data_IF_461665429739
#
_entry.id   IF_461665429739
#
_cell.length_a   1.000
_cell.length_b   1.000
_cell.length_c   1.000
_cell.angle_alpha   90.00
_cell.angle_beta   90.00
_cell.angle_gamma   90.00
#
_symmetry.space_group_name_H-M   'P 1'
#
loop_
_entity.id
_entity.type
_entity.pdbx_description
1 polymer ?
#
# COMPACT_ATOMS: atom_id res chain seq x y z
N UNK A 1 -17.01 -2.16 23.98
CA UNK A 1 -15.66 -2.47 24.34
C UNK A 1 -14.74 -1.58 23.46
N UNK A 2 -14.12 -0.73 24.17
CA UNK A 2 -13.37 0.34 23.64
C UNK A 2 -12.13 0.08 22.94
N UNK A 3 -12.11 0.27 21.50
CA UNK A 3 -11.12 -0.13 20.59
C UNK A 3 -9.58 0.70 21.23
N UNK A 4 -8.58 -0.04 21.27
CA UNK A 4 -7.50 0.56 21.39
C UNK A 4 -7.05 0.46 19.82
N UNK A 5 -5.48 1.23 20.58
CA UNK A 5 -4.46 1.90 18.87
C UNK A 5 -3.22 1.99 19.49
N UNK A 6 -2.43 0.98 18.73
CA UNK A 6 -0.96 1.22 18.37
C UNK A 6 0.03 1.53 17.44
N UNK A 7 -0.10 2.93 17.80
CA UNK A 7 0.24 3.94 16.43
C UNK A 7 2.05 4.19 16.63
N UNK A 8 2.98 3.35 15.51
CA UNK A 8 3.81 3.83 14.90
C UNK A 8 4.23 4.25 14.33
N UNK A 9 4.75 5.62 14.64
CA UNK A 9 4.45 6.90 13.37
C UNK A 9 5.81 6.45 12.80
N UNK A 10 5.75 7.53 11.68
CA UNK A 10 6.17 7.42 10.78
C UNK A 10 8.01 7.80 11.20
N UNK A 11 8.88 7.02 10.77
CA UNK A 11 10.39 6.68 10.41
C UNK A 11 10.65 6.27 12.12
N UNK A 12 9.66 5.91 13.09
CA UNK A 12 9.83 5.39 14.55
C UNK A 12 9.93 3.57 14.83
N UNK A 13 10.71 3.61 15.52
CA UNK A 13 11.11 2.16 16.24
C UNK A 13 9.74 1.75 16.99
N UNK A 14 9.46 0.37 16.89
CA UNK A 14 9.07 -0.46 17.85
C UNK A 14 9.40 -2.09 17.84
N UNK A 15 10.25 -2.23 19.25
CA UNK A 15 10.87 -3.55 19.40
C UNK A 15 10.07 -4.03 20.16
N UNK A 16 9.57 -5.48 20.20
CA UNK A 16 9.55 -6.31 21.74
C UNK A 16 10.73 -8.05 20.99
N UNK A 17 11.43 -7.51 21.93
CA UNK A 17 12.33 -8.58 21.71
C UNK A 17 12.28 -9.58 23.16
N UNK A 18 12.13 -11.02 23.25
CA UNK A 18 11.77 -11.52 24.75
C UNK A 18 13.06 -12.63 23.97
N UNK A 19 13.54 -12.62 25.19
CA UNK A 19 14.80 -13.39 25.79
C UNK A 19 14.44 -14.73 26.36
N UNK A 20 14.94 -15.79 26.15
CA UNK A 20 14.66 -17.04 27.24
C UNK A 20 13.26 -16.79 27.85
N UNK A 21 12.51 -16.87 26.80
CA UNK A 21 11.02 -17.01 27.44
C UNK A 21 10.73 -18.28 28.13
N UNK A 22 11.84 -19.60 27.93
CA UNK A 22 11.82 -21.16 28.35
C UNK A 22 10.30 -21.82 28.49
N UNK A 23 9.65 -21.79 28.87
CA UNK A 23 8.09 -22.96 28.68
C UNK A 23 6.75 -22.17 28.70
N UNK A 24 6.99 -20.47 29.03
CA UNK A 24 6.15 -19.53 28.95
C UNK A 24 5.29 -20.09 27.70
N UNK A 25 3.95 -20.21 28.04
CA UNK A 25 3.00 -20.51 26.71
C UNK A 25 1.77 -19.34 27.26
N UNK A 26 1.81 -18.30 25.28
CA UNK A 26 1.02 -16.97 25.88
C UNK A 26 1.41 -16.15 24.74
N UNK A 27 0.55 -15.12 24.55
CA UNK A 27 1.17 -13.65 23.79
C UNK A 27 2.45 -13.08 24.37
N UNK A 28 3.22 -12.56 23.55
CA UNK A 28 4.19 -11.77 23.33
C UNK A 28 3.68 -10.26 23.48
N UNK A 29 2.36 -9.88 22.82
CA UNK A 29 1.88 -8.56 22.79
C UNK A 29 0.34 -9.31 22.21
N UNK A 30 -0.64 -8.51 23.56
CA UNK A 30 -2.20 -8.25 23.01
C UNK A 30 -2.69 -6.93 23.05
N UNK A 31 -3.31 -6.84 22.20
CA UNK A 31 -4.12 -6.26 21.53
C UNK A 31 -5.31 -6.52 20.87
N UNK A 32 -6.05 -7.16 22.01
CA UNK A 32 -7.38 -7.71 21.05
C UNK A 32 -8.40 -6.95 20.91
N UNK A 33 -8.84 -6.90 19.43
CA UNK A 33 -9.70 -5.54 19.21
C UNK A 33 -9.60 -4.39 19.12
N UNK A 34 -8.16 -4.04 19.01
CA UNK A 34 -7.37 -3.05 18.65
C UNK A 34 -6.89 -3.26 17.62
N UNK A 35 -6.06 -1.88 16.83
CA UNK A 35 -5.25 -1.95 15.55
C UNK A 35 -3.80 -1.49 16.14
N UNK A 36 -2.75 -2.28 15.15
CA UNK A 36 -1.47 -1.62 15.01
C UNK A 36 -1.54 -1.34 13.94
N UNK A 37 -0.88 0.01 13.90
CA UNK A 37 -0.49 0.69 12.91
C UNK A 37 0.97 0.74 12.42
N UNK A 38 1.88 0.27 12.29
CA UNK A 38 3.10 0.33 11.61
C UNK A 38 3.32 1.37 10.14
N UNK A 39 3.20 2.90 10.54
CA UNK A 39 3.00 3.78 9.46
C UNK A 39 4.00 3.51 8.20
N UNK A 40 4.96 4.50 7.74
CA UNK A 40 5.85 4.59 6.89
C UNK A 40 6.82 4.71 7.10
N UNK A 41 7.75 3.87 6.56
CA UNK A 41 8.97 4.09 6.94
C UNK A 41 8.97 3.39 8.59
N UNK A 42 8.47 3.24 9.10
CA UNK A 42 8.53 2.65 10.46
C UNK A 42 9.32 1.02 10.19
N UNK A 43 10.05 0.81 11.50
CA UNK A 43 10.05 -0.24 12.26
C UNK A 43 9.11 -1.29 13.09
N UNK A 44 8.46 -2.08 13.25
CA UNK A 44 8.11 -3.01 13.73
C UNK A 44 8.45 -4.44 13.99
N UNK A 45 9.25 -4.66 14.83
CA UNK A 45 9.51 -6.23 15.31
C UNK A 45 9.26 -7.10 16.41
N UNK A 46 9.00 -8.16 16.33
CA UNK A 46 8.57 -8.99 17.45
C UNK A 46 9.12 -9.94 17.51
N UNK A 47 10.13 -10.38 18.08
CA UNK A 47 10.73 -11.68 18.29
C UNK A 47 10.86 -12.18 19.12
N UNK A 48 10.92 -13.64 19.12
CA UNK A 48 11.31 -14.27 21.09
C UNK A 48 12.05 -15.74 20.33
N UNK A 49 12.67 -16.44 21.66
CA UNK A 49 13.47 -17.47 21.47
C UNK A 49 12.56 -18.36 23.26
N UNK A 50 12.93 -19.64 23.09
CA UNK A 50 12.06 -20.20 24.08
C UNK A 50 12.06 -22.09 23.96
N UNK A 51 10.98 -22.27 24.25
CA UNK A 51 10.45 -23.64 23.90
C UNK A 51 8.70 -23.87 24.43
N UNK A 52 8.23 -22.85 24.73
CA UNK A 52 6.68 -22.93 24.99
C UNK A 52 5.71 -22.45 24.20
N UNK A 53 4.71 -22.29 23.79
CA UNK A 53 3.73 -22.35 22.68
C UNK A 53 3.42 -20.96 22.63
N UNK A 54 4.11 -20.06 21.72
CA UNK A 54 4.07 -18.33 21.67
C UNK A 54 3.18 -17.76 20.65
N UNK A 55 2.64 -16.94 21.05
CA UNK A 55 1.97 -16.48 19.84
C UNK A 55 2.66 -14.95 19.99
N UNK A 56 3.06 -14.69 19.18
CA UNK A 56 3.94 -13.10 18.82
C UNK A 56 2.99 -11.70 19.17
N UNK A 57 1.73 -12.17 18.24
CA UNK A 57 0.66 -10.83 18.14
C UNK A 57 -0.79 -11.30 18.43
N UNK A 58 -1.37 -10.82 19.41
CA UNK A 58 -2.70 -11.38 19.56
C UNK A 58 -3.82 -10.33 19.17
N UNK A 59 -4.03 -9.82 18.00
CA UNK A 59 -5.47 -9.10 17.38
C UNK A 59 -6.62 -9.13 17.75
N UNK A 60 -7.25 -10.53 17.76
CA UNK A 60 -8.64 -11.07 17.76
C UNK A 60 -9.43 -10.47 16.63
N UNK A 61 -10.31 -9.96 16.70
CA UNK A 61 -11.13 -8.65 15.81
C UNK A 61 -10.52 -8.15 15.41
N UNK A 62 -9.55 -7.47 15.61
CA UNK A 62 -8.65 -6.13 15.26
C UNK A 62 -7.70 -6.39 13.73
N UNK A 63 -6.68 -5.43 14.15
CA UNK A 63 -5.68 -5.17 12.80
C UNK A 63 -4.60 -5.01 13.04
N UNK A 64 -3.59 -5.78 12.10
CA UNK A 64 -2.26 -4.86 11.65
C UNK A 64 -2.47 -4.06 10.66
N UNK A 65 -2.00 -2.67 10.24
CA UNK A 65 -1.92 -2.13 9.44
C UNK A 65 -0.66 -1.69 9.07
N UNK A 66 0.06 -2.20 7.99
CA UNK A 66 1.46 -1.98 7.73
C UNK A 66 1.54 -1.38 6.46
N UNK A 67 2.01 -0.22 6.53
CA UNK A 67 2.25 0.41 5.04
C UNK A 67 3.94 1.20 4.80
N UNK A 68 4.76 0.52 3.86
CA UNK A 68 5.86 0.66 3.04
C UNK A 68 6.50 1.22 4.35
N UNK A 69 6.76 -0.63 5.08
CA UNK A 69 7.91 -0.07 6.42
C UNK A 69 9.10 -0.32 6.34
N UNK A 70 10.30 0.48 7.02
CA UNK A 70 11.60 0.15 6.95
C UNK A 70 11.46 -1.11 6.80
N UNK A 71 10.85 -1.99 8.09
CA UNK A 71 10.95 -3.09 8.35
C UNK A 71 9.74 -3.53 9.29
N UNK A 72 8.88 -4.75 8.78
CA UNK A 72 7.66 -5.27 9.64
C UNK A 72 8.11 -6.90 9.59
N UNK A 73 8.11 -7.18 11.04
CA UNK A 73 8.59 -8.23 11.44
C UNK A 73 8.25 -9.26 12.29
N UNK A 74 7.59 -10.22 12.30
CA UNK A 74 7.22 -10.70 13.35
C UNK A 74 8.02 -12.73 13.50
N UNK A 75 8.97 -12.52 14.10
CA UNK A 75 9.88 -13.85 14.27
C UNK A 75 9.75 -14.94 14.93
N UNK A 76 9.37 -15.97 15.39
CA UNK A 76 9.55 -16.93 16.52
C UNK A 76 10.16 -18.15 15.79
N UNK A 77 11.21 -18.03 15.09
CA UNK A 77 12.64 -19.05 14.28
C UNK A 77 13.43 -19.42 15.49
N UNK A 78 13.41 -18.96 16.61
CA UNK A 78 14.44 -18.86 17.36
C UNK A 78 13.56 -19.45 18.81
N UNK A 79 12.50 -19.74 18.48
CA UNK A 79 11.47 -20.45 19.41
C UNK A 79 11.52 -22.46 19.13
N UNK A 80 11.68 -23.13 20.19
CA UNK A 80 12.10 -24.36 19.74
C UNK A 80 11.02 -25.07 20.02
N UNK A 81 9.89 -24.40 20.09
CA UNK A 81 8.52 -25.56 20.36
C UNK A 81 8.11 -26.66 20.01
N UNK A 82 8.35 -28.26 20.36
CA UNK A 82 8.35 -29.32 19.98
C UNK A 82 6.68 -29.84 19.62
N UNK A 83 5.83 -28.78 20.25
CA UNK A 83 4.21 -29.35 19.93
C UNK A 83 3.51 -28.20 18.22
N UNK A 84 4.99 -27.31 17.84
CA UNK A 84 4.33 -26.87 16.62
C UNK A 84 3.06 -25.95 16.60
N UNK A 85 2.63 -25.28 18.01
CA UNK A 85 1.65 -24.59 18.48
C UNK A 85 1.95 -23.03 18.38
N UNK A 86 3.03 -22.49 18.04
CA UNK A 86 3.36 -21.25 17.94
C UNK A 86 2.59 -20.31 16.13
N UNK A 87 2.32 -19.14 16.77
CA UNK A 87 1.76 -18.62 16.45
C UNK A 87 2.42 -17.08 16.33
N UNK A 88 2.63 -16.39 14.70
CA UNK A 88 2.92 -14.79 14.87
C UNK A 88 1.35 -14.35 14.99
N UNK A 89 0.21 -14.57 14.22
CA UNK A 89 -0.65 -13.84 14.80
C UNK A 89 -1.56 -14.62 15.12
N UNK A 90 -2.49 -14.64 16.23
CA UNK A 90 -3.32 -15.28 16.68
C UNK A 90 -4.79 -15.47 15.91
N UNK A 91 -5.38 -14.42 15.35
CA UNK A 91 -6.30 -14.33 14.86
C UNK A 91 -6.54 -12.88 14.20
N UNK A 92 -7.57 -12.70 12.98
CA UNK A 92 -7.58 -11.21 13.16
C UNK A 92 -6.87 -10.83 11.23
N UNK A 93 -6.89 -9.63 11.46
CA UNK A 93 -5.97 -8.97 9.90
C UNK A 93 -4.44 -8.36 9.90
N UNK A 94 -3.74 -9.34 9.11
CA UNK A 94 -2.92 -7.74 8.69
C UNK A 94 -2.90 -7.42 7.36
N UNK A 95 -3.00 -6.23 7.01
CA UNK A 95 -3.39 -5.32 6.17
C UNK A 95 -1.70 -5.02 5.77
N UNK A 96 -1.74 -4.90 4.46
CA UNK A 96 -0.06 -4.93 3.78
C UNK A 96 -0.01 -4.37 2.89
N UNK A 97 0.07 -2.64 2.53
CA UNK A 97 0.60 -2.03 1.31
C UNK A 97 1.58 -1.60 0.94
N UNK A 98 2.55 -1.23 -0.17
CA UNK A 98 3.45 -0.70 -0.46
C UNK A 98 4.53 -1.54 -0.12
N UNK A 99 4.55 -2.53 -0.14
CA UNK A 99 5.35 -3.65 0.32
C UNK A 99 5.72 -4.73 -0.15
N UNK A 100 7.38 -5.34 -0.02
CA UNK A 100 7.90 -6.87 -0.47
C UNK A 100 7.61 -7.41 0.56
N UNK A 101 6.85 -8.76 0.37
CA UNK A 101 7.71 -9.93 1.59
C UNK A 101 8.79 -10.34 1.37
N UNK A 102 9.48 -10.64 2.49
CA UNK A 102 10.80 -11.41 2.37
C UNK A 102 9.97 -13.30 2.58
N UNK A 103 10.41 -13.43 1.35
CA UNK A 103 10.54 -15.28 2.27
C UNK A 103 11.23 -15.94 2.77
N UNK A 104 11.01 -16.95 3.21
CA UNK A 104 11.92 -17.68 4.19
C UNK A 104 13.49 -18.69 3.93
N UNK A 105 13.76 -18.07 2.43
CA UNK A 105 14.58 -18.86 2.00
C UNK A 105 15.46 -16.99 1.63
N UNK A 106 14.91 -16.11 2.09
CA UNK A 106 15.32 -14.40 1.81
C UNK A 106 15.04 -14.06 0.60
N UNK A 107 14.64 -14.49 -0.24
CA UNK A 107 14.03 -13.69 -1.46
C UNK A 107 13.36 -13.08 -1.10
N UNK A 108 13.12 -11.57 -1.85
CA UNK A 108 11.98 -10.57 -2.23
C UNK A 108 11.22 -10.97 -3.24
N UNK A 109 9.68 -10.73 -2.62
CA UNK A 109 8.88 -10.72 -3.55
C UNK A 109 8.85 -9.81 -4.31
N UNK A 110 8.30 -9.84 -5.50
CA UNK A 110 8.01 -8.81 -6.13
C UNK A 110 7.21 -7.72 -5.74
N UNK A 111 6.86 -6.13 -5.72
CA UNK A 111 6.05 -5.10 -5.20
C UNK A 111 4.64 -5.51 -4.89
N UNK A 112 3.71 -5.41 -3.60
CA UNK A 112 2.62 -5.89 -3.11
C UNK A 112 1.92 -4.33 -2.94
N UNK A 113 1.25 -3.87 -3.93
CA UNK A 113 0.25 -2.63 -3.88
C UNK A 113 -0.67 -2.92 -2.59
N UNK A 114 -1.53 -3.85 -2.29
CA UNK A 114 -2.47 -4.78 -1.47
C UNK A 114 -2.40 -5.97 -0.98
N UNK A 115 -2.46 -6.21 0.08
CA UNK A 115 -2.72 -7.52 0.76
C UNK A 115 -3.32 -7.93 1.97
N UNK A 116 -4.30 -8.65 1.91
CA UNK A 116 -4.71 -8.87 3.34
C UNK A 116 -4.40 -10.54 3.76
N UNK A 117 -4.07 -10.64 4.59
CA UNK A 117 -4.02 -11.68 5.43
C UNK A 117 -4.94 -11.97 6.70
N UNK A 118 -5.86 -12.73 6.45
CA UNK A 118 -6.63 -13.19 7.88
C UNK A 118 -6.57 -14.42 8.15
N UNK A 119 -6.18 -14.42 9.48
CA UNK A 119 -5.83 -15.42 10.39
C UNK A 119 -7.14 -15.83 11.03
N UNK A 120 -7.35 -17.55 10.78
CA UNK A 120 -8.51 -18.06 12.10
C UNK A 120 -7.93 -18.34 13.19
N UNK A 121 -8.48 -18.60 14.18
CA UNK A 121 -8.30 -19.05 15.66
C UNK A 121 -7.42 -19.74 15.57
N UNK A 122 -6.95 -20.45 15.05
CA UNK A 122 -5.91 -21.53 14.74
C UNK A 122 -4.58 -20.64 15.12
N UNK A 123 -4.78 -19.25 14.37
CA UNK A 123 -3.32 -18.78 13.57
C UNK A 123 -2.94 -19.24 12.17
N UNK A 124 -3.55 -19.74 11.17
CA UNK A 124 -3.32 -20.03 10.08
C UNK A 124 -3.98 -18.84 8.94
N UNK A 125 -2.97 -18.71 8.76
CA UNK A 125 -2.69 -17.80 7.53
C UNK A 125 -3.94 -17.99 6.26
N UNK A 126 -4.93 -17.11 5.61
CA UNK A 126 -5.46 -17.45 4.78
C UNK A 126 -5.27 -16.17 4.06
N UNK A 127 -5.30 -15.76 2.62
CA UNK A 127 -4.97 -15.12 1.54
C UNK A 127 -6.58 -14.66 0.84
N UNK A 128 -7.45 -13.42 0.98
CA UNK A 128 -8.52 -12.89 0.92
C UNK A 128 -8.36 -13.28 -1.20
N UNK A 129 -8.83 -13.58 -1.74
CA UNK A 129 -8.38 -14.07 -3.42
C UNK A 129 -8.81 -12.15 -3.94
N UNK A 130 -9.42 -11.72 -3.45
CA UNK A 130 -9.51 -10.02 -4.31
C UNK A 130 -8.65 -9.16 -3.22
N UNK A 131 -8.30 -9.07 -2.64
CA UNK A 131 -7.21 -7.76 -1.99
C UNK A 131 -5.80 -7.95 -1.85
N UNK A 132 -5.21 -8.98 -2.82
CA UNK A 132 -4.22 -9.07 -3.14
C UNK A 132 -3.59 -8.84 -4.77
N UNK A 133 -2.59 -7.46 -4.82
CA UNK A 133 -2.83 -6.54 -6.00
C UNK A 133 -0.66 -6.97 -6.24
N UNK A 134 -0.40 -7.65 -7.27
CA UNK A 134 1.22 -7.41 -7.41
C UNK A 134 1.48 -7.02 -9.16
N UNK A 135 2.87 -6.70 -9.41
CA UNK A 135 2.84 -6.24 -10.38
C UNK A 135 2.28 -7.59 -11.71
N UNK A 136 2.39 -8.82 -11.41
CA UNK A 136 2.39 -9.82 -12.34
C UNK A 136 1.58 -11.05 -11.77
N UNK A 137 0.78 -12.03 -12.16
CA UNK A 137 0.26 -12.90 -11.56
C UNK A 137 0.86 -13.98 -11.27
N UNK A 138 2.57 -14.53 -12.02
CA UNK A 138 3.35 -14.82 -10.74
C UNK A 138 3.58 -14.79 -9.77
N UNK A 139 3.56 -13.42 -9.46
CA UNK A 139 3.67 -12.87 -8.15
C UNK A 139 2.98 -12.68 -7.50
N UNK A 140 1.87 -12.76 -7.77
CA UNK A 140 0.45 -12.99 -6.92
C UNK A 140 0.27 -14.28 -6.35
N UNK A 141 0.94 -15.73 -6.89
CA UNK A 141 1.33 -17.21 -6.72
C UNK A 141 2.14 -16.99 -5.54
N UNK A 142 3.34 -16.51 -6.01
CA UNK A 142 4.56 -17.01 -4.89
C UNK A 142 3.98 -16.05 -3.84
N UNK A 143 3.23 -15.06 -4.00
CA UNK A 143 3.14 -14.59 -2.87
C UNK A 143 2.01 -15.47 -1.79
N UNK A 144 1.04 -15.88 -2.50
CA UNK A 144 0.04 -16.44 -1.40
C UNK A 144 0.75 -17.93 -1.55
N UNK A 145 1.31 -18.63 -2.16
CA UNK A 145 1.91 -19.70 -1.60
C UNK A 145 2.88 -19.44 -0.76
N UNK A 146 3.84 -18.32 -0.26
CA UNK A 146 4.32 -18.41 0.86
C UNK A 146 3.80 -17.61 2.27
N UNK A 147 2.06 -17.65 2.02
CA UNK A 147 1.04 -17.36 3.00
C UNK A 147 0.08 -18.05 3.24
N UNK A 148 -0.78 -18.60 2.47
CA UNK A 148 -1.82 -19.77 2.48
C UNK A 148 -1.51 -20.96 3.04
N UNK A 149 -2.26 -21.12 4.14
CA UNK A 149 -2.29 -22.30 4.83
C UNK A 149 -0.76 -23.20 5.72
N UNK A 150 0.26 -21.93 5.71
CA UNK A 150 1.33 -21.78 6.71
C UNK A 150 0.67 -21.24 7.88
N UNK A 151 1.50 -22.03 9.59
CA UNK A 151 1.92 -21.53 10.43
C UNK A 151 3.50 -21.54 9.93
N UNK A 152 3.41 -19.62 9.74
CA UNK A 152 4.88 -19.38 9.74
C UNK A 152 5.38 -19.19 10.50
N UNK A 153 6.61 -19.43 10.79
CA UNK A 153 7.65 -19.08 11.42
C UNK A 153 8.44 -17.51 11.83
N UNK A 154 8.30 -17.31 10.42
CA UNK A 154 8.77 -15.81 10.16
C UNK A 154 7.59 -14.90 9.25
N UNK A 155 7.33 -13.42 9.36
CA UNK A 155 6.64 -13.16 8.93
C UNK A 155 7.33 -11.15 8.46
N UNK A 156 7.33 -11.12 7.40
CA UNK A 156 8.30 -10.11 7.23
C UNK A 156 8.05 -9.68 5.91
N UNK A 157 8.15 -8.29 6.43
CA UNK A 157 7.77 -7.25 5.12
C UNK A 157 9.03 -5.89 4.63
N UNK A 158 9.19 -5.72 3.82
CA UNK A 158 9.62 -4.22 3.70
C UNK A 158 9.08 -3.68 2.97
N UNK A 159 9.96 -1.94 2.92
CA UNK A 159 9.50 -0.92 2.07
C UNK A 159 9.83 -1.58 0.45
N UNK A 160 8.82 -1.18 -1.05
CA UNK A 160 9.06 -2.34 -2.06
C UNK A 160 10.02 -1.21 -2.96
N UNK A 161 9.91 -0.22 -2.48
CA UNK A 161 10.98 1.28 -3.31
C UNK A 161 11.04 2.56 -2.62
N UNK A 162 11.22 3.41 -2.89
CA UNK A 162 11.61 4.43 -2.55
C UNK A 162 10.81 5.61 -2.72
N UNK A 163 10.42 6.75 -1.90
CA UNK A 163 9.41 7.65 -1.83
C UNK A 163 9.12 8.07 -3.59
N UNK A 164 7.90 8.25 -3.95
CA UNK A 164 7.55 9.68 -5.08
C UNK A 164 6.90 10.36 -5.03
N UNK A 165 7.66 11.56 -5.23
CA UNK A 165 6.93 12.56 -5.37
C UNK A 165 6.39 13.44 -6.60
N UNK A 166 4.85 13.89 -6.95
CA UNK A 166 5.10 15.49 -8.19
C UNK A 166 5.72 16.07 -6.73
N UNK A 167 6.54 16.82 -8.46
CA UNK A 167 7.50 17.80 -8.17
C UNK A 167 6.23 19.42 -8.58
N UNK A 168 6.11 19.29 -7.20
CA UNK A 168 4.55 20.33 -7.11
C UNK A 168 4.65 21.68 -8.09
N UNK A 169 5.91 22.51 -8.69
CA UNK A 169 5.95 22.91 -9.63
C UNK A 169 5.92 22.65 -10.96
N UNK A 170 6.07 21.60 -11.68
CA UNK A 170 6.40 21.37 -12.89
C UNK A 170 5.56 20.57 -12.62
N UNK A 171 4.04 20.12 -12.36
CA UNK A 171 2.77 19.87 -12.27
C UNK A 171 2.07 21.05 -13.40
N UNK A 172 1.49 20.18 -14.77
CA UNK A 172 0.77 21.51 -15.22
C UNK A 172 -0.73 20.99 -16.37
N UNK A 173 -1.46 21.61 -16.45
CA UNK A 173 -2.28 21.41 -17.36
C UNK A 173 -2.28 22.24 -18.65
N UNK A 174 -2.33 22.05 -19.75
CA UNK A 174 -2.63 23.11 -20.63
C UNK A 174 -3.33 23.46 -21.14
N UNK A 175 -4.01 24.53 -22.05
CA UNK A 175 -5.17 24.83 -22.77
C UNK A 175 -5.71 23.82 -23.41
N UNK A 176 -4.78 23.07 -23.96
CA UNK A 176 -5.26 21.81 -25.04
C UNK A 176 -5.27 20.80 -24.26
N UNK A 177 -5.48 20.90 -23.12
CA UNK A 177 -5.63 19.48 -22.34
C UNK A 177 -4.84 18.38 -22.08
N UNK A 178 -3.69 18.95 -22.19
CA UNK A 178 -1.75 17.93 -22.03
C UNK A 178 -1.83 18.20 -20.78
N UNK A 179 -2.12 17.28 -19.98
CA UNK A 179 -1.13 17.14 -18.33
C UNK A 179 -0.12 16.43 -18.75
N UNK A 180 0.74 17.63 -17.80
CA UNK A 180 2.43 17.28 -17.71
C UNK A 180 2.78 17.66 -16.70
N UNK A 181 3.66 16.72 -16.26
CA UNK A 181 4.65 16.21 -14.65
C UNK A 181 6.06 15.87 -14.66
N UNK A 182 6.22 16.34 -13.80
CA UNK A 182 8.01 15.78 -13.07
C UNK A 182 7.15 14.55 -11.76
N UNK A 183 8.04 13.44 -12.12
CA UNK A 183 8.22 13.05 -10.59
C UNK A 183 10.01 13.15 -9.96
N UNK A 184 9.86 13.17 -8.70
CA UNK A 184 11.35 12.90 -7.82
C UNK A 184 11.01 11.71 -7.04
N UNK A 185 12.24 11.15 -7.12
CA UNK A 185 12.03 9.96 -6.66
C UNK A 185 13.56 9.79 -5.79
N UNK A 186 13.40 9.74 -4.38
CA UNK A 186 14.15 9.85 -3.13
C UNK A 186 15.48 9.84 -3.59
N UNK A 187 16.17 8.28 -4.13
CA UNK A 187 17.24 7.76 -4.46
C UNK A 187 17.88 8.19 -5.61
N UNK A 188 16.99 9.41 -6.50
CA UNK A 188 17.33 9.08 -8.08
C UNK A 188 17.47 8.20 -9.17
N UNK A 189 17.10 6.95 -8.51
CA UNK A 189 16.53 6.01 -9.48
C UNK A 189 15.47 6.01 -10.22
N UNK A 190 14.93 6.23 -11.39
CA UNK A 190 14.20 5.87 -12.11
C UNK A 190 13.82 4.79 -12.52
N UNK A 191 13.51 3.94 -11.92
CA UNK A 191 12.91 2.59 -12.04
C UNK A 191 11.35 3.18 -12.74
N UNK A 192 10.30 2.03 -13.24
CA UNK A 192 9.70 2.61 -14.36
C UNK A 192 8.24 3.01 -13.55
N UNK A 193 8.07 4.36 -13.26
CA UNK A 193 7.51 5.25 -12.51
C UNK A 193 6.05 5.07 -13.62
N UNK A 194 4.96 5.19 -12.95
CA UNK A 194 3.62 4.93 -13.28
C UNK A 194 3.06 6.26 -13.40
N UNK A 195 2.21 6.58 -13.93
CA UNK A 195 1.05 7.87 -13.96
C UNK A 195 -0.42 7.12 -13.85
N UNK A 196 -1.01 7.14 -12.77
CA UNK A 196 -2.48 7.04 -13.42
C UNK A 196 -3.26 8.32 -13.30
N UNK A 197 -3.64 8.72 -14.09
CA UNK A 197 -5.23 9.61 -14.32
C UNK A 197 -6.50 9.22 -14.25
N UNK A 198 -7.32 9.65 -12.93
CA UNK A 198 -8.53 9.67 -13.56
C UNK A 198 -9.23 10.87 -13.33
N UNK A 199 -10.73 10.63 -14.30
CA UNK A 199 -11.84 12.26 -14.37
C UNK A 199 -12.75 11.70 -13.79
N UNK A 200 -13.19 12.14 -12.79
CA UNK A 200 -14.67 12.08 -12.31
C UNK A 200 -15.45 12.84 -12.38
N UNK A 201 -16.57 12.78 -13.57
CA UNK A 201 -17.52 13.73 -13.66
C UNK A 201 -17.97 14.30 -12.34
N UNK A 202 -18.58 15.61 -12.45
CA UNK A 202 -19.46 15.76 -11.10
C UNK A 202 -21.14 15.09 -11.62
N UNK A 203 -21.41 14.41 -10.61
CA UNK A 203 -22.67 13.31 -10.56
C UNK A 203 -22.62 12.16 -11.10
N UNK A 204 -21.59 11.42 -12.06
CA UNK A 204 -21.73 10.47 -12.90
C UNK A 204 -20.41 9.27 -12.24
N UNK A 205 -20.41 7.79 -13.15
CA UNK A 205 -19.20 7.44 -12.95
C UNK A 205 -18.23 7.88 -13.83
N UNK A 206 -17.23 7.45 -13.05
CA UNK A 206 -15.91 7.95 -13.63
C UNK A 206 -15.80 7.52 -15.16
N UNK A 207 -15.05 7.84 -16.35
CA UNK A 207 -15.09 7.87 -17.56
C UNK A 207 -13.71 6.09 -17.59
N UNK A 208 -13.89 5.72 -18.59
CA UNK A 208 -12.34 4.79 -18.66
C UNK A 208 -11.42 5.45 -19.83
N UNK A 209 -10.36 6.45 -19.56
CA UNK A 209 -9.21 6.57 -20.25
C UNK A 209 -9.00 5.79 -21.12
N UNK A 210 -9.07 5.72 -22.39
CA UNK A 210 -8.19 4.79 -23.26
C UNK A 210 -6.76 5.10 -22.97
N UNK A 211 -6.16 4.36 -22.97
CA UNK A 211 -4.36 4.80 -22.16
C UNK A 211 -3.38 3.39 -23.13
N UNK A 212 -2.19 2.75 -22.40
CA UNK A 212 -1.41 2.21 -22.77
C UNK A 212 -1.62 1.08 -21.63
N UNK A 213 -1.60 -0.33 -22.00
CA UNK A 213 -1.65 -1.73 -21.19
C UNK A 213 -0.48 -1.25 -19.59
N UNK A 214 -0.37 -0.54 -18.60
CA UNK A 214 0.31 -0.40 -17.97
C UNK A 214 0.44 -2.51 -16.93
N UNK A 215 0.96 -2.49 -16.15
CA UNK A 215 1.53 -4.09 -15.62
C UNK A 215 -0.09 -4.18 -14.94
N UNK A 216 0.01 -5.58 -14.62
CA UNK A 216 -1.67 -6.03 -14.56
C UNK A 216 -1.63 -5.46 -12.74
N UNK A 217 -3.00 -4.51 -13.28
CA UNK A 217 -3.22 -3.87 -11.69
C UNK A 217 -4.74 -4.48 -11.78
N UNK A 218 -5.35 -5.00 -11.29
CA UNK A 218 -6.74 -5.65 -11.50
C UNK A 218 -7.81 -4.27 -10.87
N UNK A 219 -7.77 -3.54 -11.36
CA UNK A 219 -8.72 -2.35 -11.01
C UNK A 219 -9.49 -1.97 -12.66
N UNK A 220 -10.95 -3.20 -11.98
CA UNK A 220 -11.43 -2.91 -13.47
C UNK A 220 -12.12 -1.83 -13.74
N UNK A 221 -11.51 -0.48 -12.84
CA UNK A 221 -12.22 1.18 -13.42
C UNK A 221 -11.29 1.77 -13.58
N UNK A 222 -11.73 2.51 -14.98
CA UNK A 222 -11.22 3.80 -15.26
C UNK A 222 -10.25 4.40 -14.98
N UNK A 223 -8.97 4.37 -15.63
CA UNK A 223 -7.40 4.73 -15.52
C UNK A 223 -6.62 5.30 -16.93
N UNK A 224 -6.60 6.52 -17.14
CA UNK A 224 -4.95 5.94 -18.00
C UNK A 224 -3.73 6.41 -17.40
N UNK A 225 -3.05 5.17 -17.87
CA UNK A 225 -1.46 5.26 -17.50
C UNK A 225 -0.75 5.62 -18.37
N UNK A 226 0.58 5.86 -18.16
CA UNK A 226 1.52 6.69 -18.99
C UNK A 226 2.85 6.49 -17.82
N UNK A 227 4.02 6.05 -18.71
CA UNK A 227 5.51 5.85 -18.00
C UNK A 227 5.86 6.76 -18.30
N UNK A 228 6.75 7.07 -16.90
CA UNK A 228 7.23 8.32 -16.86
C UNK A 228 9.03 7.87 -18.00
N UNK A 229 9.14 9.12 -18.00
CA UNK A 229 10.96 9.00 -19.26
C UNK A 229 11.99 8.98 -18.04
N UNK A 230 13.26 8.90 -18.68
CA UNK A 230 14.00 8.44 -17.95
C UNK A 230 14.65 9.56 -16.24
N UNK A 231 13.93 10.79 -16.87
CA UNK A 231 14.27 11.80 -16.35
C UNK A 231 12.98 12.19 -15.52
N UNK A 232 11.91 11.58 -14.99
CA UNK A 232 10.68 11.55 -14.59
C UNK A 232 9.48 12.40 -14.72
N UNK A 233 10.05 12.47 -16.15
CA UNK A 233 8.69 13.63 -16.71
C UNK A 233 7.43 12.84 -17.03
N UNK A 234 6.25 12.79 -17.60
CA UNK A 234 5.56 12.14 -17.84
C UNK A 234 4.57 13.32 -18.63
N UNK A 235 3.61 13.12 -19.86
CA UNK A 235 2.77 13.49 -20.48
C UNK A 235 1.73 12.42 -20.60
N UNK A 236 0.39 13.36 -20.75
CA UNK A 236 -0.87 12.61 -20.86
C UNK A 236 -1.78 14.06 -21.69
N UNK A 237 -2.36 13.03 -23.08
CA UNK A 237 -3.22 14.25 -23.65
C UNK A 237 -4.64 13.38 -23.12
N UNK A 238 -5.33 14.66 -23.06
CA UNK A 238 -6.33 14.63 -22.14
C UNK A 238 -7.85 15.46 -23.10
N UNK A 239 -7.25 15.51 -24.32
CA UNK A 239 -8.14 16.11 -25.38
C UNK A 239 -9.14 15.34 -25.39
N UNK A 240 -9.28 14.03 -25.91
CA UNK A 240 -10.57 13.16 -25.68
C UNK A 240 -11.16 13.49 -25.24
N UNK A 241 -11.21 14.01 -24.19
CA UNK A 241 -11.95 14.33 -22.58
C UNK A 241 -12.34 15.70 -22.38
N UNK A 242 -12.18 16.74 -23.44
CA UNK A 242 -12.41 17.73 -23.55
C UNK A 242 -13.96 18.35 -22.82
N UNK A 243 -15.13 17.06 -23.09
CA UNK A 243 -16.17 17.94 -22.91
C UNK A 243 -16.21 17.50 -21.17
N UNK A 244 -15.50 16.73 -21.13
CA UNK A 244 -15.43 16.40 -19.40
C UNK A 244 -14.43 17.45 -18.77
N UNK A 245 -13.69 18.15 -19.54
CA UNK A 245 -12.74 19.32 -18.40
C UNK A 245 -13.04 20.75 -19.15
N UNK A 246 -13.98 20.89 -20.20
CA UNK A 246 -14.84 22.29 -20.67
C UNK A 246 -15.85 22.75 -19.69
N UNK A 247 -15.57 23.65 -18.82
CA UNK A 247 -16.41 24.42 -18.15
C UNK A 247 -17.46 25.41 -19.41
N UNK A 248 -17.78 24.65 -20.69
CA UNK A 248 -18.78 24.99 -21.44
C UNK A 248 -19.83 24.52 -21.20
N UNK A 249 -21.17 25.16 -20.81
CA UNK A 249 -22.33 25.51 -21.01
C UNK A 249 -22.97 24.31 -19.89
N UNK A 250 -23.08 24.66 -18.78
CA UNK A 250 -24.15 25.16 -17.95
C UNK A 250 -24.20 26.20 -17.05
N UNK A 251 -25.41 26.85 -16.72
CA UNK A 251 -25.25 28.42 -15.12
C UNK A 251 -25.77 26.95 -14.14
N UNK A 252 -24.43 26.27 -13.65
CA UNK A 252 -24.76 25.46 -12.24
C UNK A 252 -24.17 26.73 -11.07
N UNK A 253 -24.94 26.26 -9.84
CA UNK A 253 -24.39 26.63 -9.15
C UNK A 253 -23.28 26.50 -8.20
N UNK A 254 -22.28 27.32 -7.77
CA UNK A 254 -20.98 27.97 -7.56
C UNK A 254 -19.93 26.22 -6.84
N UNK A 255 -21.43 25.42 -6.09
CA UNK A 255 -20.79 23.98 -5.37
C UNK A 255 -20.72 22.72 -6.39
N UNK A 256 -20.79 23.32 -7.55
CA UNK A 256 -20.79 22.20 -8.70
C UNK A 256 -19.80 21.86 -9.91
N UNK A 257 -18.33 22.30 -8.89
CA UNK A 257 -17.15 21.94 -9.40
C UNK A 257 -16.79 20.77 -9.91
N UNK A 258 -16.06 20.06 -11.20
CA UNK A 258 -15.68 19.27 -11.58
C UNK A 258 -14.46 19.04 -11.30
N UNK A 259 -13.68 17.87 -10.07
CA UNK A 259 -12.59 17.44 -9.50
C UNK A 259 -12.04 16.29 -10.30
N UNK A 260 -10.48 16.46 -10.72
CA UNK A 260 -9.53 15.59 -11.31
C UNK A 260 -8.45 15.42 -10.02
N UNK A 261 -8.31 13.62 -10.17
CA UNK A 261 -7.10 13.37 -9.45
C UNK A 261 -5.86 12.65 -10.08
N UNK A 262 -5.31 12.58 -9.72
CA UNK A 262 -3.85 12.00 -10.07
C UNK A 262 -3.17 11.47 -9.19
N UNK A 263 -2.82 9.95 -9.28
CA UNK A 263 -2.31 9.37 -8.78
C UNK A 263 -1.05 8.70 -9.18
N UNK A 264 -0.25 9.04 -8.39
CA UNK A 264 1.48 8.23 -8.83
C UNK A 264 1.41 6.52 -9.03
N UNK A 265 2.16 5.91 -9.20
CA UNK A 265 2.31 4.65 -9.37
C UNK A 265 3.95 3.91 -9.49
N UNK A 266 4.97 4.24 -8.79
CA UNK A 266 6.02 3.61 -9.05
C UNK A 266 5.73 2.37 -8.62
N UNK A 267 6.79 1.20 -9.00
CA UNK A 267 6.81 -0.05 -8.75
C UNK A 267 7.26 -0.05 -7.35
N UNK A 268 6.48 -0.40 -5.83
CA UNK A 268 5.33 0.25 -5.99
C UNK A 268 5.22 1.41 -5.31
N UNK A 269 4.24 2.59 -5.16
CA UNK A 269 4.01 3.34 -4.35
C UNK A 269 2.89 3.87 -4.92
N UNK A 270 1.29 3.31 -4.03
CA UNK A 270 0.30 3.93 -3.79
C UNK A 270 -0.10 4.48 -2.28
N UNK A 271 0.44 6.33 -1.87
CA UNK A 271 -0.28 6.25 -0.67
C UNK A 271 -0.32 7.85 -0.75
N UNK A 272 -1.61 8.52 -1.47
CA UNK A 272 -1.96 9.64 -1.16
C UNK A 272 -1.45 11.09 -1.69
N UNK A 273 -2.07 11.31 -2.77
CA UNK A 273 -2.24 12.50 -3.70
C UNK A 273 -3.31 13.26 -2.99
N UNK A 274 -3.12 14.50 -2.04
CA UNK A 274 -3.83 15.36 -1.47
C UNK A 274 -3.58 16.86 -2.06
N UNK A 275 -3.60 17.06 -3.67
CA UNK A 275 -2.80 18.39 -4.12
C UNK A 275 -3.47 18.75 -5.44
N UNK A 276 -4.67 18.29 -6.14
CA UNK A 276 -5.28 19.30 -7.23
C UNK A 276 -6.77 19.72 -7.06
N UNK A 277 -7.16 20.23 -5.86
CA UNK A 277 -7.97 21.17 -5.36
C UNK A 277 -7.57 22.78 -5.28
N UNK A 278 -6.39 22.94 -5.40
CA UNK A 278 -5.71 24.08 -5.27
C UNK A 278 -5.40 24.56 -7.05
N UNK A 279 -5.62 23.90 -7.28
CA UNK A 279 -4.99 24.62 -9.17
C UNK A 279 -6.30 24.98 -9.58
N UNK A 280 -7.39 24.58 -9.81
CA UNK A 280 -8.92 25.50 -9.82
C UNK A 280 -8.96 26.33 -9.27
N UNK A 281 -8.26 26.67 -7.94
CA UNK A 281 -8.29 28.13 -7.51
C UNK A 281 -7.86 28.84 -7.94
N UNK A 282 -6.85 28.74 -8.59
CA UNK A 282 -5.71 29.84 -8.90
C UNK A 282 -5.31 30.23 -10.56
N UNK A 283 -5.84 29.40 -11.54
CA UNK A 283 -5.95 29.44 -13.24
C UNK A 283 -7.18 31.26 -13.28
N UNK A 284 -6.48 32.27 -13.32
CA UNK A 284 -7.26 33.09 -13.58
C UNK A 284 -6.87 32.93 -15.44
N UNK A 285 -7.70 32.86 -16.04
CA UNK A 285 -7.87 32.87 -17.18
C UNK A 285 -7.68 34.16 -17.49
N UNK A 286 -7.26 34.75 -18.39
CA UNK A 286 -6.91 36.05 -18.97
C UNK A 286 -7.87 36.20 -19.99
N UNK A 287 -8.56 37.41 -20.06
CA UNK A 287 -9.61 37.38 -20.80
C UNK A 287 -8.52 37.94 -22.20
#
# INVERSE_FOLDING_TARGET
>A
MGGGTVNINENATFALTATNAGSYAGNLMAVSGATVNANPYSTFTITSDGTGALTALNVASGSVNVDQPTLFKLDLSGNTNASNSDKLVSSGKVNVTNSKQIFSDGTESEPINNLVITYNNTGTASSSTNDLESTTEVAETAIRSNIVGKIQDTLTFTRAGETVDIVDDQLSLSADNVLTGKVAVADGNNEDVWISVTITPTGGSAQQLTGEQGPYWRDTTTKYQTKTDADGNFTVDLSAYESLLSDKVLRLPFWQRRTLSMTLLRRPLQSFARKLILMFRHMRIPL
#
